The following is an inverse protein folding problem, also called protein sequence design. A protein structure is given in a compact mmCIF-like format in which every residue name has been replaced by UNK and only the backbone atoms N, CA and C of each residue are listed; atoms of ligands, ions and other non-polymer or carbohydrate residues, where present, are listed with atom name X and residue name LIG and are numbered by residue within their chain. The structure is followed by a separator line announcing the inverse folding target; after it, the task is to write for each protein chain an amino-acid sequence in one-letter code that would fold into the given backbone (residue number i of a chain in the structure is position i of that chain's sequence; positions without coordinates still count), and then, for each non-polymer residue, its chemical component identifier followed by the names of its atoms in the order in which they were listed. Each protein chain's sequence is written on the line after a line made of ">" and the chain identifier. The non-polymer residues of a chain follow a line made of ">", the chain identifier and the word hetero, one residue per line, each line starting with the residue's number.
data_IF_378792001789
#
_entry.id   IF_378792001789
#
_cell.length_a   1.000
_cell.length_b   1.000
_cell.length_c   1.000
_cell.angle_alpha   90.00
_cell.angle_beta   90.00
_cell.angle_gamma   90.00
#
_symmetry.space_group_name_H-M   'P 1'
#
loop_
_entity.id
_entity.type
_entity.pdbx_description
1 polymer ?
#
# COMPACT_ATOMS: atom_id res chain seq x y z
N UNK A 1 -6.69 14.28 16.16
CA UNK A 1 -6.39 13.50 14.71
C UNK A 1 -7.70 14.91 13.48
N UNK A 2 -6.92 15.12 12.80
CA UNK A 2 -6.79 16.27 11.87
C UNK A 2 -6.80 15.77 10.74
N UNK A 3 -6.88 16.65 9.34
CA UNK A 3 -6.43 16.68 8.21
C UNK A 3 -5.12 16.58 7.99
N UNK A 4 -3.96 16.80 7.37
CA UNK A 4 -2.67 16.61 7.09
C UNK A 4 -2.20 16.92 5.72
N UNK A 5 -1.38 17.83 5.49
CA UNK A 5 -0.80 18.68 3.73
C UNK A 5 -0.51 17.50 3.62
N UNK A 6 0.52 17.46 2.30
CA UNK A 6 0.95 16.34 1.45
C UNK A 6 2.80 16.38 1.84
N UNK A 7 3.12 17.39 2.34
CA UNK A 7 4.26 17.27 2.93
C UNK A 7 4.92 16.38 4.05
N UNK A 8 4.05 16.62 5.06
CA UNK A 8 4.02 16.60 6.28
C UNK A 8 3.61 14.04 6.28
N UNK A 9 2.46 14.24 5.15
CA UNK A 9 1.98 13.02 4.99
C UNK A 9 3.34 12.08 4.41
N UNK A 10 3.52 12.96 3.11
CA UNK A 10 4.69 12.07 2.31
C UNK A 10 5.75 11.77 3.01
N UNK A 11 6.39 12.87 3.68
CA UNK A 11 7.63 12.67 4.84
C UNK A 11 7.66 11.36 6.09
N UNK A 12 6.23 11.66 6.64
CA UNK A 12 6.05 10.34 7.36
C UNK A 12 5.89 9.13 6.51
N UNK A 13 4.97 9.32 5.94
CA UNK A 13 4.87 8.17 5.07
C UNK A 13 6.01 6.77 3.83
N UNK A 14 6.56 7.87 3.82
CA UNK A 14 8.61 7.58 3.21
C UNK A 14 9.07 7.06 3.83
N UNK A 15 9.19 7.84 4.89
CA UNK A 15 9.77 6.99 6.30
C UNK A 15 9.31 6.00 6.91
N UNK A 16 8.48 5.69 7.36
CA UNK A 16 7.69 4.75 8.07
C UNK A 16 7.15 3.40 7.34
N UNK A 17 6.31 3.70 6.16
CA UNK A 17 5.80 2.83 5.74
C UNK A 17 7.03 1.58 4.85
N UNK A 18 6.57 0.49 4.70
CA UNK A 18 7.67 0.07 4.25
C UNK A 18 8.07 -0.33 3.11
N UNK A 19 6.80 0.31 2.01
CA UNK A 19 6.70 0.43 0.71
C UNK A 19 7.60 1.35 0.25
N UNK A 20 7.81 2.57 1.18
CA UNK A 20 9.49 3.91 0.81
C UNK A 20 8.32 4.87 -0.16
N UNK A 21 7.36 4.68 -0.72
CA UNK A 21 6.93 5.44 -1.29
C UNK A 21 5.53 5.85 -1.38
N UNK A 22 4.94 7.31 -1.37
CA UNK A 22 3.60 7.78 -1.18
C UNK A 22 2.88 7.92 -2.63
N UNK A 23 1.39 7.61 -2.35
CA UNK A 23 0.65 7.30 -3.43
C UNK A 23 0.10 8.32 -3.54
N UNK A 24 -0.52 8.78 -5.18
CA UNK A 24 -1.45 9.74 -5.44
C UNK A 24 -2.81 9.71 -4.30
N UNK A 25 -2.91 11.01 -3.21
CA UNK A 25 -3.85 11.26 -2.46
C UNK A 25 -5.32 12.25 -2.55
N UNK A 26 -6.32 11.52 -2.15
CA UNK A 26 -7.37 12.24 -2.24
C UNK A 26 -7.72 12.59 -0.88
N UNK A 27 -7.67 12.15 -0.01
CA UNK A 27 -7.69 12.47 1.60
C UNK A 27 -6.24 11.75 2.43
N UNK A 28 -6.30 12.63 3.23
CA UNK A 28 -4.63 12.70 4.26
C UNK A 28 -5.36 12.99 5.75
N UNK A 29 -5.28 11.95 6.64
CA UNK A 29 -5.55 12.00 7.72
C UNK A 29 -4.49 11.61 8.81
N UNK A 30 -3.80 12.50 10.09
CA UNK A 30 -3.04 12.62 10.99
C UNK A 30 -3.71 11.94 12.22
N UNK A 31 -3.09 11.00 12.88
CA UNK A 31 -2.98 10.83 14.06
C UNK A 31 -2.05 11.75 15.40
N UNK A 32 -2.37 12.25 16.06
CA UNK A 32 -1.22 13.22 16.75
C UNK A 32 -1.89 12.90 18.07
N UNK A 33 -0.27 12.49 19.06
CA UNK A 33 -0.35 12.56 20.27
C UNK A 33 0.25 13.65 20.94
N UNK A 34 -0.77 14.14 21.97
CA UNK A 34 -0.30 15.38 22.94
C UNK A 34 0.42 14.94 23.85
N UNK A 35 0.94 16.01 24.36
CA UNK A 35 2.14 15.75 26.03
C UNK A 35 1.91 17.32 26.10
N UNK A 36 1.74 17.72 27.44
CA UNK A 36 1.64 18.41 28.21
C UNK A 36 2.79 19.33 27.91
N UNK A 37 2.90 20.87 27.21
CA UNK A 37 3.99 21.00 27.01
C UNK A 37 4.62 20.96 25.78
N UNK A 38 3.91 20.04 25.11
CA UNK A 38 4.69 20.01 23.35
C UNK A 38 3.58 20.69 22.34
N UNK A 39 3.59 20.62 20.69
CA UNK A 39 3.50 21.15 19.83
C UNK A 39 2.56 19.55 19.45
N UNK A 40 2.73 18.67 19.64
CA UNK A 40 1.58 17.95 19.28
C UNK A 40 2.61 16.66 18.69
N UNK A 41 2.80 15.49 18.67
CA UNK A 41 3.20 14.58 17.72
C UNK A 41 2.78 13.71 16.64
N UNK A 42 3.25 13.23 15.52
CA UNK A 42 2.38 13.27 14.46
C UNK A 42 2.77 11.84 14.63
N UNK A 43 1.93 10.41 15.31
CA UNK A 43 2.09 9.26 15.26
C UNK A 43 1.31 8.52 14.19
N UNK A 44 0.72 8.94 13.48
CA UNK A 44 0.33 7.63 12.51
C UNK A 44 -0.56 8.91 11.59
N UNK A 45 -0.55 8.41 10.20
CA UNK A 45 -0.97 8.88 8.97
C UNK A 45 -1.66 7.49 7.81
N UNK A 46 -2.99 7.85 7.90
CA UNK A 46 -3.81 7.53 7.04
C UNK A 46 -4.33 8.39 5.78
N UNK A 47 -3.86 7.17 4.44
CA UNK A 47 -4.18 8.11 3.14
C UNK A 47 -4.80 7.35 2.24
N UNK A 48 -6.51 8.24 2.31
CA UNK A 48 -7.38 7.53 1.05
C UNK A 48 -6.53 8.01 -0.19
N UNK A 49 -6.11 6.97 -1.09
CA UNK A 49 -5.54 7.72 -2.38
C UNK A 49 -6.66 7.07 -3.09
N UNK A 50 -6.05 7.69 -4.93
CA UNK A 50 -6.75 7.05 -5.85
C UNK A 50 -6.05 5.43 -6.43
N UNK A 51 -6.89 4.88 -6.70
CA UNK A 51 -6.30 3.43 -6.75
C UNK A 51 -5.71 3.29 -8.09
N UNK A 52 -4.87 2.51 -8.01
CA UNK A 52 -3.41 2.48 -9.47
C UNK A 52 -3.90 2.20 -10.44
N UNK A 53 -5.59 1.24 -10.52
CA UNK A 53 -6.22 1.29 -12.25
C UNK A 53 -7.80 1.41 -11.49
N UNK A 54 -8.11 2.37 -12.19
CA UNK A 54 -9.36 3.12 -12.41
C UNK A 54 -10.51 1.64 -12.16
N UNK A 55 -9.72 0.55 -12.87
CA UNK A 55 -10.87 -0.73 -12.64
C UNK A 55 -11.17 -0.91 -11.27
N UNK A 56 -10.30 -1.30 -10.23
CA UNK A 56 -10.37 -1.34 -9.20
C UNK A 56 -11.32 -1.44 -8.41
N UNK A 57 -11.84 -0.18 -8.52
CA UNK A 57 -13.21 0.61 -7.52
C UNK A 57 -14.37 0.21 -8.51
N UNK A 58 -14.69 0.05 -10.11
CA UNK A 58 -15.95 -0.79 -10.25
C UNK A 58 -16.20 -2.74 -10.06
N UNK A 59 -14.51 -2.66 -9.97
CA UNK A 59 -14.58 -4.49 -9.86
C UNK A 59 -15.01 -4.82 -8.56
N UNK A 60 -14.57 -4.24 -7.18
CA UNK A 60 -14.37 -4.95 -6.44
C UNK A 60 -15.76 -4.08 -5.09
N UNK A 61 -15.86 -2.86 -5.52
CA UNK A 61 -16.68 -2.03 -4.97
C UNK A 61 -18.18 -2.35 -5.73
N UNK A 62 -17.92 -2.20 -6.69
CA UNK A 62 -19.32 -1.82 -8.13
C UNK A 62 -20.48 -0.33 -7.92
N UNK A 63 -19.09 0.78 -7.91
CA UNK A 63 -19.68 2.56 -7.96
C UNK A 63 -18.50 2.99 -8.92
N UNK A 64 -18.63 3.65 -8.85
CA UNK A 64 -17.99 4.73 -10.27
C UNK A 64 -16.58 5.25 -9.72
N UNK A 65 -15.65 4.90 -10.94
CA UNK A 65 -13.58 5.11 -10.02
C UNK A 65 -13.71 6.46 -8.97
N UNK A 66 -14.90 7.53 -9.72
CA UNK A 66 -14.59 8.80 -8.86
C UNK A 66 -15.43 8.53 -7.39
N UNK A 67 -16.25 7.88 -7.35
CA UNK A 67 -16.64 7.46 -6.01
C UNK A 67 -16.55 6.73 -5.18
N UNK A 68 -15.43 5.74 -5.61
CA UNK A 68 -14.56 4.97 -4.65
C UNK A 68 -12.80 5.35 -4.21
N UNK A 69 -12.84 5.00 -2.80
CA UNK A 69 -11.29 5.43 -3.08
C UNK A 69 -10.25 4.07 -2.37
N UNK A 70 -9.21 4.31 -2.17
CA UNK A 70 -8.24 2.78 -1.12
C UNK A 70 -7.36 3.56 -0.06
N UNK A 71 -7.87 2.59 0.86
CA UNK A 71 -6.30 2.91 2.19
C UNK A 71 -5.66 2.40 1.47
N UNK A 72 -4.85 3.55 0.53
CA UNK A 72 -3.50 3.56 0.28
C UNK A 72 -1.84 3.07 0.92
N UNK A 73 -2.37 4.00 2.15
CA UNK A 73 -0.64 3.81 3.35
C UNK A 73 -2.16 4.00 4.52
N UNK A 74 -1.69 3.32 5.41
CA UNK A 74 -2.27 3.43 7.13
C UNK A 74 -0.89 3.27 8.01
N UNK A 75 -0.41 3.91 8.39
CA UNK A 75 0.88 3.60 9.40
C UNK A 75 0.63 4.47 10.45
N UNK A 76 1.17 3.53 11.59
CA UNK A 76 1.18 4.15 13.08
C UNK A 76 2.72 4.13 13.20
N UNK A 77 3.12 4.42 14.46
CA UNK A 77 4.22 4.01 14.65
C UNK A 77 4.22 3.11 16.27
N UNK A 78 5.35 2.06 15.97
CA UNK A 78 4.87 1.50 16.74
C UNK A 78 4.51 1.26 18.29
N UNK A 79 4.96 2.31 19.50
CA UNK A 79 4.75 3.04 20.35
C UNK A 79 3.17 3.21 20.62
N UNK A 80 2.39 3.17 19.77
CA UNK A 80 1.05 3.71 20.04
C UNK A 80 0.29 2.65 20.80
N UNK A 81 -0.32 2.67 21.52
CA UNK A 81 -1.47 1.68 22.18
C UNK A 81 -2.10 0.67 21.57
N UNK A 82 -1.95 -0.28 21.94
CA UNK A 82 -3.14 -1.37 21.80
C UNK A 82 -4.62 -0.98 21.23
N UNK A 83 -5.32 -1.34 19.98
CA UNK A 83 -6.09 -0.59 19.52
C UNK A 83 -6.21 0.96 18.78
N UNK A 84 -4.93 1.27 18.87
CA UNK A 84 -4.53 2.65 17.99
C UNK A 84 -5.20 2.55 16.83
N UNK A 85 -5.11 1.76 15.94
CA UNK A 85 -5.04 1.37 14.43
C UNK A 85 -6.36 1.70 14.12
N UNK A 86 -7.36 0.72 14.93
CA UNK A 86 -9.24 0.47 14.87
C UNK A 86 -9.54 1.61 15.09
N UNK A 87 -8.98 2.32 16.37
CA UNK A 87 -9.50 3.90 16.58
C UNK A 87 -9.03 4.83 15.40
N UNK A 88 -8.00 4.67 14.83
CA UNK A 88 -7.33 5.66 14.34
C UNK A 88 -8.44 5.37 12.79
N UNK A 89 -7.75 4.52 12.57
CA UNK A 89 -8.92 3.77 11.11
C UNK A 89 -10.44 4.65 10.92
N UNK A 90 -11.06 4.06 11.67
CA UNK A 90 -12.75 4.75 12.65
C UNK A 90 -12.50 6.03 12.20
N UNK A 91 -11.73 6.94 13.00
CA UNK A 91 -11.64 8.37 12.84
C UNK A 91 -11.67 8.56 11.37
N UNK A 92 -10.46 8.36 10.92
CA UNK A 92 -9.87 8.73 9.35
C UNK A 92 -11.15 8.02 8.59
N UNK A 93 -12.16 7.39 8.78
CA UNK A 93 -13.27 7.06 7.46
C UNK A 93 -14.07 8.23 8.12
N UNK A 94 -14.36 8.83 9.77
CA UNK A 94 -15.01 9.97 9.54
C UNK A 94 -14.58 11.02 8.94
N UNK A 95 -13.58 11.54 9.14
CA UNK A 95 -12.79 12.81 8.17
C UNK A 95 -13.20 12.59 6.47
N UNK A 96 -12.98 11.25 6.26
CA UNK A 96 -13.79 11.02 4.64
C UNK A 96 -14.83 11.29 4.33
N UNK A 97 -15.63 10.98 4.76
CA UNK A 97 -17.24 11.45 5.14
C UNK A 97 -17.48 12.36 5.16
N UNK A 98 -17.05 13.00 6.23
CA UNK A 98 -17.50 14.65 6.24
C UNK A 98 -16.54 15.68 4.69
N UNK A 99 -15.28 15.41 4.68
CA UNK A 99 -14.73 15.87 3.58
C UNK A 99 -14.73 15.80 2.52
N UNK A 100 -15.20 14.20 1.91
CA UNK A 100 -15.50 13.67 0.38
C UNK A 100 -16.99 13.20 0.83
N UNK A 101 -17.78 13.33 0.76
CA UNK A 101 -19.22 13.26 0.26
C UNK A 101 -19.38 12.47 -0.82
N UNK A 102 -18.80 12.69 -1.50
CA UNK A 102 -19.21 11.87 -3.11
C UNK A 102 -18.37 10.62 -2.68
N UNK A 103 -17.70 10.06 -2.17
CA UNK A 103 -16.92 8.89 -1.77
C UNK A 103 -17.76 8.00 -1.39
N UNK A 104 -18.41 6.80 -1.87
CA UNK A 104 -19.22 6.08 -1.64
C UNK A 104 -18.90 4.76 -0.97
N UNK A 105 -17.54 4.01 -1.29
CA UNK A 105 -16.89 3.25 -1.27
C UNK A 105 -15.69 2.96 -0.77
N UNK A 106 -14.71 2.35 0.24
CA UNK A 106 -13.38 2.08 0.27
C UNK A 106 -13.17 0.81 -0.06
N UNK A 107 -11.71 0.77 -0.56
CA UNK A 107 -11.13 -0.40 -1.04
C UNK A 107 -10.21 -0.52 0.36
N UNK A 108 -9.41 -1.95 0.72
CA UNK A 108 -8.09 -1.59 0.62
C UNK A 108 -7.51 -3.21 1.00
N UNK A 109 -5.98 -3.30 0.77
CA UNK A 109 -5.22 -4.65 0.58
C UNK A 109 -4.56 -5.21 1.44
N UNK A 110 -4.65 -6.05 1.91
CA UNK A 110 -3.78 -6.96 3.12
C UNK A 110 -2.79 -7.60 2.50
N UNK A 111 -1.60 -7.77 2.36
CA UNK A 111 -1.01 -8.32 1.92
C UNK A 111 -0.19 -9.54 2.79
N UNK A 112 -0.70 -11.13 2.32
CA UNK A 112 -0.90 -12.38 3.48
C UNK A 112 0.87 -12.85 3.74
N UNK A 113 1.64 -12.37 2.43
CA UNK A 113 3.04 -12.88 2.30
C UNK A 113 3.99 -12.35 3.24
N UNK A 114 4.05 -13.12 4.42
CA UNK A 114 5.71 -12.15 4.84
C UNK A 114 6.55 -12.27 3.95
N UNK A 115 7.63 -10.92 4.23
CA UNK A 115 8.64 -10.44 3.33
C UNK A 115 9.88 -10.89 4.46
N UNK A 116 10.84 -11.41 3.71
CA UNK A 116 12.31 -11.78 4.44
C UNK A 116 13.66 -11.32 3.82
N UNK A 117 14.65 -10.67 3.78
CA UNK A 117 15.45 -10.36 3.75
C UNK A 117 16.23 -12.05 3.16
N UNK A 118 17.26 -11.63 2.67
CA UNK A 118 18.14 -12.95 1.86
C UNK A 118 18.47 -14.08 2.90
N UNK A 119 19.01 -12.94 3.84
CA UNK A 119 19.22 -13.83 5.57
C UNK A 119 18.23 -14.46 6.60
N UNK A 120 16.82 -14.91 5.86
CA UNK A 120 15.92 -15.05 6.81
C UNK A 120 14.92 -13.88 7.49
N UNK A 121 15.41 -13.08 7.39
CA UNK A 121 15.13 -12.06 8.75
C UNK A 121 13.73 -11.53 8.33
N UNK A 122 12.80 -11.35 8.97
CA UNK A 122 11.33 -11.05 8.44
C UNK A 122 11.15 -9.38 8.46
N UNK A 123 11.41 -8.66 7.22
CA UNK A 123 11.50 -7.27 6.91
C UNK A 123 9.58 -6.78 7.33
N UNK A 124 9.26 -7.99 6.98
CA UNK A 124 7.53 -7.62 6.97
C UNK A 124 6.69 -8.52 7.13
N UNK A 125 5.65 -9.24 8.34
CA UNK A 125 4.81 -10.41 8.55
C UNK A 125 3.62 -10.27 7.51
N UNK A 126 2.82 -11.13 7.57
CA UNK A 126 1.93 -11.25 6.28
C UNK A 126 1.25 -10.73 7.22
N UNK A 127 -0.03 -10.11 6.42
CA UNK A 127 -1.10 -9.50 7.38
C UNK A 127 -2.28 -9.73 7.09
N UNK A 128 -3.38 -10.33 7.51
CA UNK A 128 -4.80 -11.05 7.57
C UNK A 128 -5.78 -9.70 7.26
N UNK A 129 -5.28 -8.74 7.46
CA UNK A 129 -6.40 -8.00 7.84
C UNK A 129 -7.22 -7.59 8.68
N UNK A 130 -6.61 -8.02 10.34
CA UNK A 130 -7.26 -8.31 11.39
C UNK A 130 -8.25 -6.89 11.76
N UNK A 131 -7.29 -5.60 11.83
CA UNK A 131 -7.84 -4.04 11.51
C UNK A 131 -8.77 -3.92 10.54
N UNK A 132 -9.15 -4.45 9.62
CA UNK A 132 -10.11 -4.24 8.37
C UNK A 132 -11.11 -4.81 8.88
N UNK A 133 -10.87 -6.14 9.10
CA UNK A 133 -12.02 -7.11 9.82
C UNK A 133 -13.16 -6.19 10.82
N UNK A 134 -12.08 -5.97 11.87
CA UNK A 134 -12.38 -5.39 13.29
C UNK A 134 -13.35 -4.02 13.29
N UNK A 135 -12.60 -3.25 11.48
CA UNK A 135 -13.42 -2.19 11.29
C UNK A 135 -14.42 -2.48 10.63
N UNK A 136 -15.38 -4.02 10.65
CA UNK A 136 -16.12 -4.34 9.54
C UNK A 136 -16.40 -3.93 8.19
N UNK A 137 -15.01 -4.39 7.63
CA UNK A 137 -14.47 -4.43 5.83
C UNK A 137 -15.07 -5.70 5.82
N UNK A 138 -15.73 -6.11 4.25
CA UNK A 138 -16.13 -6.89 3.82
C UNK A 138 -14.87 -7.59 3.07
N UNK A 139 -14.71 -8.79 3.51
CA UNK A 139 -13.94 -10.05 2.60
C UNK A 139 -14.44 -9.95 1.24
N UNK A 140 -13.53 -9.65 0.03
CA UNK A 140 -13.91 -9.27 -0.91
C UNK A 140 -13.13 -10.63 -2.05
N UNK A 141 -12.03 -11.17 -1.49
CA UNK A 141 -11.81 -12.20 -2.35
C UNK A 141 -9.74 -12.00 -2.37
N UNK A 142 -9.29 -12.37 -3.56
CA UNK A 142 -8.23 -11.67 -3.67
C UNK A 142 -7.72 -11.44 -4.88
N UNK A 143 -6.89 -10.49 -4.91
CA UNK A 143 -6.48 -9.78 -6.26
C UNK A 143 -5.37 -10.67 -7.01
N UNK A 144 -5.73 -10.91 -8.49
CA UNK A 144 -4.57 -11.73 -9.16
C UNK A 144 -3.40 -11.71 -8.83
N UNK A 145 -2.76 -13.17 -8.18
CA UNK A 145 -1.71 -13.30 -8.33
C UNK A 145 -0.44 -12.79 -9.38
N UNK A 146 0.43 -12.73 -8.65
CA UNK A 146 1.82 -12.04 -9.19
C UNK A 146 3.18 -12.72 -9.00
N UNK A 147 4.08 -12.35 -9.77
CA UNK A 147 5.36 -12.38 -9.46
C UNK A 147 6.13 -11.55 -9.34
N UNK A 148 6.95 -11.52 -7.29
CA UNK A 148 7.52 -10.46 -7.06
C UNK A 148 8.67 -10.60 -7.52
N UNK A 149 9.57 -9.65 -7.66
CA UNK A 149 10.91 -9.73 -7.55
C UNK A 149 11.93 -8.74 -6.43
N UNK A 150 12.41 -9.92 -5.62
CA UNK A 150 13.04 -9.21 -4.47
C UNK A 150 14.23 -8.75 -4.79
N UNK A 151 14.81 -7.41 -4.03
CA UNK A 151 16.02 -7.26 -3.97
C UNK A 151 16.79 -8.17 -2.70
N UNK A 152 18.41 -7.74 -2.35
CA UNK A 152 18.70 -8.97 -1.62
C UNK A 152 17.96 -8.02 -0.02
N UNK A 153 17.45 -7.03 0.01
CA UNK A 153 17.24 -6.62 1.27
C UNK A 153 15.88 -6.59 1.40
N UNK A 154 15.03 -7.57 0.23
CA UNK A 154 14.04 -8.48 0.98
C UNK A 154 12.78 -7.31 0.27
N UNK A 155 12.97 -6.18 -0.37
CA UNK A 155 12.05 -5.27 -1.03
C UNK A 155 11.61 -5.43 -2.12
N UNK A 156 10.46 -5.05 -2.80
CA UNK A 156 9.72 -5.40 -4.24
C UNK A 156 10.11 -4.34 -5.38
N UNK A 157 10.57 -5.28 -5.90
CA UNK A 157 11.02 -4.22 -7.08
C UNK A 157 9.45 -3.86 -7.49
N UNK A 158 9.24 -2.18 -8.16
CA UNK A 158 8.30 -2.10 -8.53
C UNK A 158 7.66 -2.20 -10.37
N UNK A 159 6.53 -3.20 -10.23
CA UNK A 159 6.36 -3.53 -11.56
C UNK A 159 6.47 -2.46 -12.98
N UNK A 160 5.74 -0.80 -11.99
CA UNK A 160 5.53 0.13 -13.12
C UNK A 160 6.87 0.43 -13.10
N UNK A 161 7.57 0.66 -12.54
CA UNK A 161 9.01 1.15 -12.40
C UNK A 161 9.45 0.66 -13.32
N UNK A 162 10.09 -1.11 -13.53
CA UNK A 162 10.16 -1.82 -14.53
C UNK A 162 9.74 -1.55 -15.40
N UNK A 163 7.93 -1.33 -16.12
CA UNK A 163 7.80 -1.00 -16.96
C UNK A 163 8.01 0.14 -17.56
N UNK A 164 8.38 1.12 -17.06
CA UNK A 164 8.90 2.52 -17.59
C UNK A 164 9.95 2.28 -17.77
N UNK A 165 11.16 1.45 -17.44
CA UNK A 165 12.34 1.66 -17.44
C UNK A 165 12.25 0.31 -19.41
N UNK A 166 11.31 -0.40 -19.51
CA UNK A 166 10.83 -1.23 -20.90
C UNK A 166 10.97 -0.89 -22.13
N UNK A 167 9.85 0.28 -21.18
CA UNK A 167 9.14 0.95 -22.29
C UNK A 167 9.78 2.26 -22.76
N UNK A 168 10.82 2.84 -22.17
CA UNK A 168 11.55 4.53 -22.38
C UNK A 168 10.33 5.19 -21.84
N UNK A 169 9.43 5.09 -20.93
CA UNK A 169 8.61 6.13 -20.57
C UNK A 169 8.90 7.19 -19.88
N UNK A 170 8.15 8.30 -19.53
CA UNK A 170 8.52 9.53 -18.98
C UNK A 170 9.10 9.14 -17.08
N UNK A 171 9.80 9.31 -16.87
CA UNK A 171 10.64 9.39 -15.18
C UNK A 171 11.50 7.49 -15.52
N UNK A 172 11.67 6.93 -16.14
CA UNK A 172 12.46 5.61 -16.66
C UNK A 172 13.50 6.25 -15.88
N UNK A 173 14.45 7.56 -15.66
CA UNK A 173 15.84 7.94 -15.44
C UNK A 173 15.61 7.96 -13.95
N UNK A 174 14.51 7.98 -13.15
CA UNK A 174 14.07 8.17 -11.72
C UNK A 174 14.10 6.97 -11.32
N UNK A 175 13.02 5.61 -11.94
CA UNK A 175 13.09 4.30 -11.96
C UNK A 175 14.86 3.69 -11.71
N UNK A 176 15.33 3.93 -12.59
CA UNK A 176 16.78 3.52 -12.95
C UNK A 176 17.50 3.87 -11.82
N UNK A 177 17.81 5.20 -11.15
CA UNK A 177 18.54 5.14 -10.39
C UNK A 177 17.91 4.65 -8.98
N UNK A 178 16.78 4.53 -8.64
CA UNK A 178 15.84 3.93 -7.67
C UNK A 178 16.51 2.34 -7.38
N UNK A 179 16.77 1.82 -8.49
CA UNK A 179 16.95 0.25 -9.19
C UNK A 179 18.83 0.25 -8.45
N UNK A 180 19.69 1.27 -9.27
CA UNK A 180 21.06 1.77 -8.28
C UNK A 180 21.24 1.56 -6.82
N UNK A 181 20.70 2.25 -6.27
CA UNK A 181 20.22 2.32 -5.13
C UNK A 181 19.82 1.79 -4.52
N UNK A 182 19.44 0.52 -4.94
CA UNK A 182 18.67 -0.63 -4.47
C UNK A 182 20.72 -2.06 -4.26
N UNK A 183 21.40 -1.40 -5.08
CA UNK A 183 22.63 -2.28 -5.17
C UNK A 183 22.38 -2.99 -6.16
N UNK A 184 21.14 -2.64 -7.60
CA UNK A 184 21.02 -3.21 -8.82
C UNK A 184 22.28 -2.28 -9.67
N UNK A 185 22.78 -3.46 -10.72
CA UNK A 185 23.41 -2.74 -11.83
C UNK A 185 22.83 -1.48 -12.78
N UNK A 186 24.13 -0.61 -13.16
CA UNK A 186 23.74 0.09 -13.72
C UNK A 186 23.51 -0.08 -15.30
N UNK A 187 22.80 0.88 -16.32
CA UNK A 187 22.45 0.31 -17.30
C UNK A 187 23.42 0.74 -17.95
N UNK A 188 23.66 -0.02 -18.98
CA UNK A 188 25.16 -0.24 -20.26
C UNK A 188 25.08 0.90 -20.93
N UNK A 189 25.86 1.37 -21.42
CA UNK A 189 25.80 2.34 -22.18
C UNK A 189 24.93 1.63 -24.22
N UNK A 190 23.82 2.09 -24.44
CA UNK A 190 23.64 1.58 -25.53
C UNK A 190 23.29 0.42 -25.37
N UNK A 191 22.50 -0.10 -24.09
CA UNK A 191 21.65 -1.41 -23.82
C UNK A 191 20.51 -0.76 -23.83
N UNK A 192 19.54 -1.63 -24.54
CA UNK A 192 17.78 -1.50 -24.43
C UNK A 192 17.67 -1.24 -22.76
N UNK A 193 16.36 -0.81 -22.98
CA UNK A 193 15.75 -0.60 -21.22
C UNK A 193 15.27 -2.10 -21.47
N UNK A 194 14.61 -3.09 -22.40
CA UNK A 194 14.29 -4.11 -22.04
C UNK A 194 15.58 -5.02 -22.13
N UNK A 195 16.51 -4.85 -22.38
CA UNK A 195 17.98 -5.23 -22.16
C UNK A 195 18.45 -5.30 -20.68
N UNK A 196 18.12 -4.04 -20.86
CA UNK A 196 18.73 -3.72 -19.12
C UNK A 196 17.54 -4.49 -18.13
N UNK A 197 16.73 -4.31 -18.13
CA UNK A 197 14.96 -5.19 -17.26
C UNK A 197 15.45 -6.58 -16.97
N UNK A 198 15.54 -7.07 -18.40
CA UNK A 198 15.77 -8.50 -18.28
C UNK A 198 16.71 -9.18 -17.61
N UNK A 199 18.25 -8.27 -18.02
CA UNK A 199 19.35 -8.67 -17.32
C UNK A 199 19.70 -8.36 -15.82
N UNK A 200 19.13 -7.11 -15.12
CA UNK A 200 18.97 -7.08 -13.93
C UNK A 200 17.30 -7.70 -12.95
N UNK A 201 16.52 -8.33 -13.98
CA UNK A 201 15.52 -9.81 -13.15
C UNK A 201 16.57 -10.93 -13.23
N UNK A 202 17.41 -11.56 -14.05
CA UNK A 202 18.02 -12.43 -14.61
C UNK A 202 19.20 -12.52 -13.39
N UNK A 203 19.55 -11.79 -12.59
CA UNK A 203 21.01 -11.59 -11.77
C UNK A 203 20.93 -11.84 -10.31
N UNK A 204 21.74 -12.70 -9.69
CA UNK A 204 21.80 -13.34 -8.41
C UNK A 204 21.30 -12.14 -7.48
N UNK A 205 20.89 -10.82 -7.67
CA UNK A 205 21.01 -10.06 -6.54
C UNK A 205 19.22 -9.88 -6.51
N UNK A 206 18.49 -10.45 -7.49
CA UNK A 206 16.93 -10.28 -7.83
C UNK A 206 16.79 -11.68 -7.44
N UNK A 207 15.45 -12.10 -6.48
CA UNK A 207 14.82 -13.25 -5.90
C UNK A 207 13.55 -13.18 -6.87
N UNK A 208 13.06 -14.21 -7.94
CA UNK A 208 11.31 -14.20 -7.88
C UNK A 208 10.64 -15.03 -6.79
N UNK A 209 9.77 -14.71 -6.54
CA UNK A 209 9.05 -15.08 -5.49
C UNK A 209 7.51 -15.10 -6.04
N UNK A 210 6.81 -16.12 -5.99
CA UNK A 210 5.58 -16.36 -6.52
C UNK A 210 4.54 -15.73 -5.07
N UNK A 211 3.54 -14.91 -5.52
CA UNK A 211 2.94 -13.86 -4.67
C UNK A 211 1.24 -14.40 -5.06
N UNK A 212 0.64 -14.96 -4.14
CA UNK A 212 -1.22 -15.83 -4.22
C UNK A 212 -1.88 -14.43 -4.34
N UNK A 213 -1.68 -13.62 -4.19
CA UNK A 213 -2.42 -11.90 -4.42
C UNK A 213 -2.92 -11.85 -3.09
N UNK A 214 -2.85 -10.08 -3.28
CA UNK A 214 -3.36 -9.34 -1.94
C UNK A 214 -5.17 -10.00 -1.56
N UNK A 215 -5.01 -10.03 0.01
CA UNK A 215 -6.54 -10.19 0.41
C UNK A 215 -7.02 -8.59 -0.49
N UNK A 216 -8.44 -8.60 -0.46
CA UNK A 216 -9.03 -7.47 -0.94
C UNK A 216 -10.35 -6.85 0.43
N UNK A 217 -10.11 -6.20 1.05
CA UNK A 217 -11.52 -5.73 1.52
C UNK A 217 -12.31 -4.52 1.34
N UNK A 218 -13.42 -4.30 1.69
CA UNK A 218 -14.26 -3.46 1.21
C UNK A 218 -15.34 -2.84 2.43
N UNK A 219 -15.34 -1.54 2.27
CA UNK A 219 -16.22 -0.82 2.90
C UNK A 219 -17.32 -0.19 2.20
N UNK A 220 -18.85 -0.21 2.36
CA UNK A 220 -19.79 0.54 2.06
C UNK A 220 -20.14 1.85 3.00
N UNK A 221 -20.00 3.14 2.53
CA UNK A 221 -20.26 4.17 2.78
C UNK A 221 -21.79 4.30 2.53
N UNK A 222 -22.16 4.15 1.83
CA UNK A 222 -24.00 4.60 1.68
C UNK A 222 -24.65 3.01 1.25
N UNK A 223 -25.93 3.35 2.37
CA UNK A 223 -26.98 1.99 2.17
C UNK A 223 -26.80 1.67 0.96
N UNK A 224 -26.44 2.04 -0.28
CA UNK A 224 -27.41 1.00 -1.87
C UNK A 224 -25.93 0.85 -2.05
N UNK A 225 -24.68 1.10 -1.86
CA UNK A 225 -23.72 -0.11 -2.50
C UNK A 225 -23.83 -1.17 -1.75
N UNK A 226 -23.72 -2.33 -2.89
CA UNK A 226 -23.48 -3.40 -2.10
C UNK A 226 -22.78 -4.50 -2.57
N UNK A 227 -21.74 -4.58 -1.58
CA UNK A 227 -20.41 -5.31 -1.65
C UNK A 227 -20.53 -6.47 -1.52
N UNK A 228 -20.01 -7.24 -2.39
CA UNK A 228 -19.86 -8.76 -2.50
C UNK A 228 -18.96 -9.38 -2.04
N UNK A 229 -19.84 -10.55 -0.91
CA UNK A 229 -19.05 -11.07 0.29
C UNK A 229 -18.14 -12.06 -0.33
N UNK A 230 -16.99 -12.86 -0.79
CA UNK A 230 -16.52 -13.97 -1.68
C UNK A 230 -16.21 -15.17 -0.91
N UNK A 231 -16.48 -14.81 0.58
CA UNK A 231 -16.79 -16.18 1.30
C UNK A 231 -16.10 -16.10 2.84
N UNK A 232 -15.54 -16.70 3.85
CA UNK A 232 -15.34 -16.37 5.21
C UNK A 232 -14.19 -15.67 5.37
N UNK A 233 -14.43 -14.95 6.25
CA UNK A 233 -12.67 -14.25 6.39
C UNK A 233 -11.57 -14.79 6.26
N UNK A 234 -10.22 -14.37 6.05
CA UNK A 234 -9.24 -15.12 5.91
C UNK A 234 -8.59 -15.06 7.47
N UNK A 235 -8.14 -15.99 8.14
CA UNK A 235 -7.53 -16.64 9.54
C UNK A 235 -5.85 -16.60 9.21
N UNK A 236 -5.06 -16.06 10.37
CA UNK A 236 -3.92 -16.38 10.43
C UNK A 236 -4.17 -18.14 10.48
N UNK A 237 -3.04 -19.05 9.64
CA UNK A 237 -2.80 -20.30 9.58
C UNK A 237 -2.33 -20.69 11.24
N UNK A 238 -2.79 -21.19 11.74
CA UNK A 238 -2.60 -21.63 13.27
C UNK A 238 -0.82 -22.34 12.79
N UNK A 239 -0.25 -21.38 13.66
CA UNK A 239 1.55 -21.72 13.47
C UNK A 239 2.01 -23.18 14.17
#
# INVERSE_FOLDING_TARGET
>A
MSLLDEERAKAFVTEHHYSGSYPAARLRCGLWRWRPGTLGELVGVAVFSVPCQQRVVPRWLGVEPLEGVEVGRFVLLDDVPFNGETYFLARAFRLLREHKPTVRAVVSYSDPVARRTLGGEVIKPGHYGTIYQAHNARFLGRSSSKTLYLTPDGRALSGRALSKIRLGERGQDAAQARLVELGLPERDRGESGEGYVARVLGSRAVRPVRHPGNFVYGWALDRRVKLKQAGGYPKEAAS
#
